data_IF_835287893704
#
_entry.id   IF_835287893704
#
_cell.length_a   1.000
_cell.length_b   1.000
_cell.length_c   1.000
_cell.angle_alpha   90.00
_cell.angle_beta   90.00
_cell.angle_gamma   90.00
#
_symmetry.space_group_name_H-M   'P 1'
#
loop_
_entity.id
_entity.type
_entity.pdbx_description
1 polymer ?
#
# COMPACT_ATOMS: atom_id res chain seq x y z
N UNK A 1 -1.87 -0.40 -17.01
CA UNK A 1 -2.34 -1.30 -15.65
C UNK A 1 -1.02 -1.78 -15.47
N UNK A 2 -0.57 -1.96 -14.36
CA UNK A 2 0.58 -2.30 -13.68
C UNK A 2 0.57 -3.65 -13.30
N UNK A 3 1.56 -4.42 -13.17
CA UNK A 3 1.54 -5.64 -12.49
C UNK A 3 1.60 -5.73 -11.02
N UNK A 4 1.39 -6.52 -10.29
CA UNK A 4 1.27 -6.13 -8.67
C UNK A 4 1.05 -7.43 -7.73
N UNK A 5 1.76 -6.86 -6.86
CA UNK A 5 1.78 -8.04 -5.61
C UNK A 5 1.48 -7.48 -4.61
N UNK A 6 0.93 -8.44 -3.25
CA UNK A 6 1.38 -7.91 -2.20
C UNK A 6 2.05 -8.87 -1.26
N UNK A 7 2.99 -8.24 -0.07
CA UNK A 7 3.57 -8.63 0.24
C UNK A 7 3.07 -9.95 1.75
N UNK A 8 3.98 -10.69 1.68
CA UNK A 8 2.99 -11.48 3.26
C UNK A 8 2.65 -10.68 4.49
N UNK A 9 3.12 -9.51 4.94
CA UNK A 9 2.12 -8.59 5.43
C UNK A 9 1.32 -8.49 5.48
N UNK A 10 0.96 -7.81 4.45
CA UNK A 10 -0.39 -7.38 3.44
C UNK A 10 -1.36 -8.66 3.50
N UNK A 11 -0.50 -9.55 2.62
CA UNK A 11 -1.56 -10.64 3.03
C UNK A 11 -2.15 -10.88 4.21
N UNK A 12 -1.82 -11.27 5.23
CA UNK A 12 -2.14 -11.59 6.33
C UNK A 12 -3.36 -10.48 6.94
N UNK A 13 -2.82 -9.32 6.88
CA UNK A 13 -3.59 -7.54 6.82
C UNK A 13 -5.07 -8.08 6.68
N UNK A 14 -4.91 -8.22 4.71
CA UNK A 14 -5.92 -8.55 4.27
C UNK A 14 -6.83 -9.49 4.60
N UNK A 15 -6.58 -10.40 4.98
CA UNK A 15 -7.13 -11.60 5.26
C UNK A 15 -7.72 -11.56 6.70
N UNK A 16 -7.26 -10.83 7.61
CA UNK A 16 -7.85 -10.14 8.77
C UNK A 16 -9.33 -9.47 8.94
N UNK A 17 -9.04 -8.58 8.27
CA UNK A 17 -9.79 -7.54 7.80
C UNK A 17 -11.00 -8.09 6.79
N UNK A 18 -10.87 -9.07 6.24
CA UNK A 18 -11.83 -9.27 5.16
C UNK A 18 -13.00 -10.13 5.86
N UNK A 19 -12.21 -10.51 7.29
CA UNK A 19 -13.83 -11.22 8.63
C UNK A 19 -13.90 -10.13 9.65
N UNK A 20 -13.14 -8.93 9.93
CA UNK A 20 -13.40 -8.01 11.03
C UNK A 20 -13.72 -6.79 10.68
N UNK A 21 -13.53 -6.24 9.68
CA UNK A 21 -13.83 -4.97 8.91
C UNK A 21 -14.19 -4.97 7.33
N UNK A 22 -15.17 -5.60 7.33
CA UNK A 22 -15.64 -5.70 5.82
C UNK A 22 -15.32 -4.25 4.98
N UNK A 23 -16.15 -3.36 5.91
CA UNK A 23 -16.11 -1.88 5.25
C UNK A 23 -14.60 -1.34 4.76
N UNK A 24 -13.57 -1.53 5.91
CA UNK A 24 -12.42 -0.96 5.25
C UNK A 24 -11.75 -1.67 4.41
N UNK A 25 -11.96 -3.34 4.64
CA UNK A 25 -11.72 -3.91 3.61
C UNK A 25 -11.63 -3.87 1.90
N UNK A 26 -12.94 -3.34 2.18
CA UNK A 26 -13.68 -2.95 1.13
C UNK A 26 -13.11 -1.66 0.07
N UNK A 27 -12.85 -0.69 1.21
CA UNK A 27 -11.56 0.68 0.74
C UNK A 27 -10.25 0.32 0.33
N UNK A 28 -10.13 -0.49 1.20
CA UNK A 28 -8.52 -0.87 0.79
C UNK A 28 -8.28 -1.31 -0.92
N UNK A 29 -9.58 -2.34 -1.01
CA UNK A 29 -9.33 -3.09 -2.11
C UNK A 29 -9.61 -1.90 -3.31
N UNK A 30 -10.56 -1.09 -3.20
CA UNK A 30 -10.82 0.04 -4.19
C UNK A 30 -9.67 1.00 -4.15
N UNK A 31 -8.85 1.04 -3.11
CA UNK A 31 -8.01 1.96 -3.17
C UNK A 31 -6.62 1.09 -4.00
N UNK A 32 -6.27 0.02 -3.65
CA UNK A 32 -5.27 -0.70 -4.54
C UNK A 32 -5.66 -0.80 -6.18
N UNK A 33 -7.18 -0.87 -6.29
CA UNK A 33 -7.77 -0.75 -7.82
C UNK A 33 -7.30 0.76 -8.37
N UNK A 34 -7.58 2.04 -8.31
CA UNK A 34 -7.28 2.97 -7.91
C UNK A 34 -5.55 3.23 -8.70
N UNK A 35 -4.69 2.80 -8.25
CA UNK A 35 -3.49 2.70 -7.80
C UNK A 35 -3.20 1.82 -9.00
N UNK A 36 -3.54 0.61 -9.59
CA UNK A 36 -3.16 -0.11 -10.65
C UNK A 36 -3.62 0.50 -12.13
N UNK A 37 -4.45 1.30 -11.38
CA UNK A 37 -4.81 1.50 -13.26
C UNK A 37 -4.85 3.12 -13.32
N UNK A 38 -4.07 3.83 -12.42
CA UNK A 38 -3.69 4.93 -12.84
C UNK A 38 -1.78 4.73 -13.09
N UNK A 39 -2.59 5.68 -14.55
CA UNK A 39 -1.08 4.90 -15.76
C UNK A 39 0.06 5.94 -15.31
N UNK A 40 0.31 7.03 -13.73
CA UNK A 40 1.39 7.75 -13.56
C UNK A 40 1.28 7.47 -12.19
N UNK A 41 1.66 5.91 -11.50
CA UNK A 41 2.01 6.12 -9.90
C UNK A 41 3.01 7.04 -9.22
N UNK A 42 4.09 7.51 -10.53
CA UNK A 42 4.87 8.28 -9.04
C UNK A 42 4.71 9.69 -9.21
N UNK A 43 2.92 9.93 -9.22
CA UNK A 43 2.75 10.94 -8.29
C UNK A 43 2.28 11.04 -6.96
N UNK A 44 1.99 9.67 -6.48
CA UNK A 44 2.07 9.03 -5.98
C UNK A 44 3.23 9.63 -4.48
N UNK A 45 2.99 9.95 -3.25
CA UNK A 45 3.99 10.64 -2.38
C UNK A 45 4.18 9.62 -1.39
N UNK A 46 6.23 9.97 -1.60
CA UNK A 46 6.89 8.92 -0.94
C UNK A 46 6.87 8.91 0.47
N UNK A 47 7.13 8.14 1.18
CA UNK A 47 7.44 7.96 2.47
C UNK A 47 8.89 8.91 2.96
N UNK A 48 9.11 9.68 4.21
CA UNK A 48 9.74 10.43 4.46
C UNK A 48 11.05 9.65 5.11
N UNK A 49 12.52 10.34 5.07
CA UNK A 49 13.81 9.58 5.73
C UNK A 49 14.13 8.68 5.17
N UNK A 50 14.73 7.40 5.63
CA UNK A 50 15.08 6.04 5.11
C UNK A 50 13.86 4.95 4.29
N UNK A 51 12.61 5.86 4.49
CA UNK A 51 11.56 5.30 3.64
C UNK A 51 11.17 5.66 2.19
N UNK A 52 12.32 6.63 1.74
CA UNK A 52 11.93 7.79 0.38
C UNK A 52 11.59 6.17 -0.36
N UNK A 53 11.97 5.21 -0.98
CA UNK A 53 11.44 4.44 -2.33
C UNK A 53 10.51 3.69 -2.06
N UNK A 54 9.53 4.18 -0.72
CA UNK A 54 7.89 3.69 -0.40
C UNK A 54 7.30 4.60 -1.17
N UNK A 55 6.46 4.33 -1.77
CA UNK A 55 5.26 5.34 -1.28
C UNK A 55 3.69 5.45 -0.80
N UNK A 56 2.30 6.15 -1.06
CA UNK A 56 1.94 5.96 0.59
C UNK A 56 0.61 6.59 -0.23
N UNK A 57 -0.46 6.33 0.24
CA UNK A 57 -2.11 6.92 0.66
C UNK A 57 -2.82 6.52 1.25
N UNK A 58 -3.36 7.88 1.47
CA UNK A 58 -4.28 7.73 2.93
C UNK A 58 -5.53 6.83 2.63
N UNK A 59 -5.82 5.98 3.33
CA UNK A 59 -7.62 5.26 3.63
C UNK A 59 -8.12 5.69 5.13
N UNK A 60 -8.86 6.69 5.00
CA UNK A 60 -9.00 7.48 6.53
C UNK A 60 -8.14 7.31 7.52
N UNK A 61 -7.94 6.73 8.24
CA UNK A 61 -6.45 7.23 9.98
C UNK A 61 -5.58 6.43 8.96
N UNK A 62 -5.77 5.75 8.06
CA UNK A 62 -4.60 4.40 8.04
C UNK A 62 -3.87 4.64 6.32
N UNK A 63 -2.58 4.07 6.58
CA UNK A 63 -1.74 4.26 5.11
C UNK A 63 -1.50 3.34 4.75
N UNK A 64 -1.80 2.72 3.35
CA UNK A 64 -1.56 1.96 2.14
C UNK A 64 0.15 2.62 1.88
N UNK A 65 0.74 1.38 2.30
CA UNK A 65 2.19 1.64 1.65
C UNK A 65 2.58 0.74 0.25
N UNK A 66 3.20 1.11 -0.41
CA UNK A 66 3.55 0.03 -1.65
C UNK A 66 4.90 0.84 -2.28
N UNK A 67 5.24 0.28 -3.24
CA UNK A 67 7.03 0.16 -4.06
C UNK A 67 6.57 -0.08 -5.18
N UNK A 68 7.06 0.84 -6.09
CA UNK A 68 6.67 1.04 -7.65
C UNK A 68 8.65 0.40 -8.21
N UNK A 69 8.33 -0.64 -8.68
CA UNK A 69 9.21 -1.27 -9.77
C UNK A 69 9.28 -0.67 -10.85
N UNK A 70 10.04 0.79 -10.97
CA UNK A 70 9.57 0.57 -12.50
C UNK A 70 10.45 -0.29 -13.39
N UNK A 71 11.29 -0.90 -13.54
CA UNK A 71 12.16 -2.13 -14.43
C UNK A 71 11.26 -2.73 -14.88
N UNK A 72 9.98 -3.33 -13.96
CA UNK A 72 9.38 -4.15 -14.05
C UNK A 72 7.54 -3.71 -14.46
N UNK A 73 7.58 -2.77 -14.27
CA UNK A 73 6.14 -2.24 -14.38
C UNK A 73 5.07 -2.55 -13.24
N UNK A 74 5.85 -3.08 -12.29
CA UNK A 74 5.40 -3.27 -11.02
C UNK A 74 5.29 -2.80 -9.89
N UNK A 75 4.09 -2.77 -9.23
CA UNK A 75 3.41 -2.57 -7.81
C UNK A 75 3.74 -3.63 -6.82
N UNK A 76 3.87 -3.12 -5.23
CA UNK A 76 4.19 -4.35 -4.70
C UNK A 76 3.67 -3.29 -3.67
N UNK A 77 2.37 -4.21 -3.14
CA UNK A 77 1.84 -3.37 -1.77
C UNK A 77 2.29 -3.89 -0.76
N UNK A 78 3.03 -3.18 0.23
CA UNK A 78 3.67 -3.49 1.28
C UNK A 78 3.21 -3.73 2.66
N UNK A 79 2.39 -2.57 3.02
CA UNK A 79 1.81 -2.48 4.62
C UNK A 79 0.67 -1.79 4.49
N UNK A 80 -0.05 -1.94 5.10
CA UNK A 80 -0.97 -0.94 5.61
C UNK A 80 -1.61 -1.43 7.24
N UNK A 81 -1.17 0.18 7.91
CA UNK A 81 -1.27 0.12 9.34
C UNK A 81 -1.92 1.89 9.70
N UNK A 82 -2.19 1.73 11.06
CA UNK A 82 -2.58 3.52 11.49
C UNK A 82 -1.04 4.33 11.27
N UNK A 83 -1.04 5.57 10.28
CA UNK A 83 -0.13 6.75 10.18
C UNK A 83 0.80 6.50 11.57
N UNK A 84 0.55 6.45 12.45
CA UNK A 84 1.79 6.88 13.64
C UNK A 84 2.33 5.25 13.56
N UNK A 85 2.42 4.51 13.15
CA UNK A 85 2.92 3.31 12.93
C UNK A 85 3.43 2.98 11.70
N UNK A 86 3.45 3.05 10.57
CA UNK A 86 3.92 3.67 9.81
C UNK A 86 5.66 3.91 10.01
N UNK A 87 5.96 5.16 10.18
CA UNK A 87 6.91 5.44 10.54
C UNK A 87 8.19 4.79 11.46
N UNK A 88 7.70 4.04 12.08
CA UNK A 88 8.11 3.24 13.05
C UNK A 88 8.81 1.55 12.80
N UNK A 89 8.06 1.25 11.81
CA UNK A 89 8.30 0.10 11.04
C UNK A 89 10.13 0.39 10.10
N UNK A 90 10.38 -1.03 9.93
CA UNK A 90 11.62 -1.30 9.02
C UNK A 90 10.74 -2.14 7.69
N UNK A 91 11.06 -1.47 6.48
CA UNK A 91 10.42 -2.78 5.54
C UNK A 91 11.95 -3.16 4.76
N UNK A 92 11.39 -4.45 5.55
CA UNK A 92 13.00 -5.26 4.47
C UNK A 92 12.66 -6.34 3.25
#
# INVERSE_FOLDING_TARGET
MYLYDYSDALKKILKKLSKKDKKLFEQILKKIEEIINNYNVDNYKNLRNNLKEYKRVHVGHFVLVFKFIESENKIIFEDFDHHDNIYNKKFI
#
